data_IF_421954709378
#
_entry.id   IF_421954709378
#
_cell.length_a   1.000
_cell.length_b   1.000
_cell.length_c   1.000
_cell.angle_alpha   90.00
_cell.angle_beta   90.00
_cell.angle_gamma   90.00
#
_symmetry.space_group_name_H-M   'P 1'
#
loop_
_entity.id
_entity.type
_entity.pdbx_description
1 polymer ?
#
# COMPACT_ATOMS: atom_id res chain seq x y z
N UNK A 1 16.69 -19.85 11.45
CA UNK A 1 16.33 -20.18 9.74
C UNK A 1 16.50 -18.77 9.69
N UNK A 2 17.68 -18.41 8.59
CA UNK A 2 18.10 -17.46 8.65
C UNK A 2 17.36 -16.08 7.13
N UNK A 3 16.83 -15.13 7.30
CA UNK A 3 16.35 -14.46 6.03
C UNK A 3 17.63 -13.58 5.12
N UNK A 4 17.24 -14.24 4.18
CA UNK A 4 18.33 -13.16 3.06
C UNK A 4 17.75 -12.43 2.18
N UNK A 5 16.47 -11.79 2.37
CA UNK A 5 15.81 -11.16 1.89
C UNK A 5 14.14 -11.02 2.11
N UNK A 6 13.55 -9.79 1.62
CA UNK A 6 12.25 -9.57 1.81
C UNK A 6 11.85 -8.95 0.24
N UNK A 7 10.57 -9.02 -0.45
CA UNK A 7 9.89 -8.51 -1.24
C UNK A 7 8.81 -8.01 -0.67
N UNK A 8 8.34 -6.93 -1.07
CA UNK A 8 7.13 -5.96 -0.30
C UNK A 8 6.64 -5.61 -2.39
N UNK A 9 5.23 -6.26 -2.18
CA UNK A 9 4.81 -6.11 -3.77
C UNK A 9 3.05 -4.95 -3.22
N UNK A 10 3.35 -4.24 -4.22
CA UNK A 10 1.99 -3.21 -4.06
C UNK A 10 1.44 -3.58 -5.34
N UNK A 11 0.05 -4.50 -5.37
CA UNK A 11 -0.63 -4.94 -6.19
C UNK A 11 -1.80 -4.14 -6.63
N UNK A 12 -1.77 -3.97 -7.92
CA UNK A 12 -2.55 -3.36 -8.85
C UNK A 12 -4.23 -3.35 -8.50
N UNK A 13 -4.72 -3.20 -7.37
CA UNK A 13 -6.21 -3.77 -7.58
C UNK A 13 -7.18 -2.66 -8.55
N UNK A 14 -7.09 -1.57 -8.35
CA UNK A 14 -7.52 -0.34 -8.95
C UNK A 14 -7.92 0.56 -7.60
N UNK A 15 -9.01 1.56 -7.20
CA UNK A 15 -9.19 2.29 -6.25
C UNK A 15 -9.41 0.62 -5.09
N UNK A 16 -8.56 0.90 -4.63
CA UNK A 16 -8.48 0.06 -2.69
C UNK A 16 -6.28 -0.15 -2.73
N UNK A 17 -6.80 -1.21 -1.66
CA UNK A 17 -5.19 -1.58 -1.10
C UNK A 17 -5.13 -2.95 -1.54
N UNK A 18 -4.22 -3.63 -1.54
CA UNK A 18 -3.58 -4.95 -1.70
C UNK A 18 -1.77 -5.11 -1.46
N UNK A 19 -1.71 -5.25 -0.31
CA UNK A 19 -0.01 -5.15 -0.09
C UNK A 19 0.46 -6.82 0.35
N UNK A 20 1.50 -7.30 -0.55
CA UNK A 20 1.67 -8.87 -0.78
C UNK A 20 3.03 -9.05 -0.36
N UNK A 21 3.91 -9.55 0.83
CA UNK A 21 4.83 -9.72 1.33
C UNK A 21 5.16 -11.18 1.41
N UNK A 22 6.55 -10.95 0.49
CA UNK A 22 7.40 -12.50 1.34
C UNK A 22 8.55 -12.50 1.72
N UNK A 23 8.85 -13.08 2.50
CA UNK A 23 10.64 -13.58 2.72
C UNK A 23 10.65 -14.34 2.77
N UNK A 24 12.64 -14.47 2.31
CA UNK A 24 13.12 -15.06 1.60
C UNK A 24 14.12 -15.89 2.17
N UNK A 25 14.21 -17.05 2.75
CA UNK A 25 15.46 -17.35 3.37
C UNK A 25 16.52 -18.10 2.90
N UNK A 26 17.61 -18.56 3.63
CA UNK A 26 19.52 -18.31 2.73
C UNK A 26 19.45 -18.79 1.59
N UNK A 27 18.54 -19.66 1.01
CA UNK A 27 18.40 -20.58 -0.01
C UNK A 27 17.90 -19.72 -1.38
N UNK A 28 17.08 -18.06 -1.05
CA UNK A 28 16.77 -17.76 -1.99
C UNK A 28 14.96 -17.95 -2.19
N UNK A 29 14.61 -18.72 -1.58
CA UNK A 29 13.00 -19.50 -1.61
C UNK A 29 12.11 -18.48 -0.48
N UNK A 30 11.06 -18.90 -1.23
CA UNK A 30 9.85 -18.33 0.11
C UNK A 30 9.73 -18.85 1.31
N UNK A 31 9.52 -17.96 1.98
CA UNK A 31 9.31 -18.74 3.31
C UNK A 31 8.48 -18.53 4.10
N UNK A 32 7.47 -17.39 4.38
CA UNK A 32 6.70 -16.91 5.30
C UNK A 32 6.14 -16.05 4.02
N UNK A 33 4.71 -16.06 4.03
CA UNK A 33 3.74 -14.56 3.58
C UNK A 33 3.02 -14.02 4.03
N UNK A 34 2.70 -12.62 4.07
CA UNK A 34 1.84 -12.11 4.82
C UNK A 34 0.87 -11.66 3.42
N UNK A 35 -0.28 -10.56 3.82
CA UNK A 35 -0.88 -10.18 3.05
C UNK A 35 -1.29 -8.66 4.06
N UNK A 36 -0.97 -7.52 3.74
CA UNK A 36 -2.07 -6.39 3.95
C UNK A 36 -2.70 -5.68 3.44
N UNK A 37 -4.17 -5.74 3.94
CA UNK A 37 -5.20 -5.39 2.50
C UNK A 37 -5.79 -5.93 1.37
N UNK A 38 -6.90 -6.60 1.06
CA UNK A 38 -6.64 -6.74 -0.18
C UNK A 38 -8.51 -6.47 -0.43
N UNK A 39 -8.70 -5.53 -1.16
CA UNK A 39 -9.99 -4.58 -1.55
C UNK A 39 -9.79 -3.97 -2.95
N UNK A 40 -11.15 -3.70 -3.43
CA UNK A 40 -11.13 -2.38 -4.24
C UNK A 40 -12.77 -2.35 -4.59
N UNK A 41 -13.12 -0.58 -4.50
CA UNK A 41 -14.51 0.02 -4.96
C UNK A 41 -14.47 0.23 -6.47
N UNK A 42 -13.17 -0.28 -7.07
CA UNK A 42 -13.09 -0.42 -9.02
C UNK A 42 -13.83 -1.61 -9.37
N UNK A 43 -13.77 -1.65 -10.71
CA UNK A 43 -14.26 -2.74 -11.40
C UNK A 43 -13.51 -3.85 -11.50
N UNK A 44 -14.02 -4.89 -10.46
CA UNK A 44 -13.66 -6.25 -10.00
C UNK A 44 -12.40 -7.07 -10.90
N UNK A 45 -12.45 -6.57 -12.41
CA UNK A 45 -11.62 -6.97 -13.14
C UNK A 45 -10.21 -6.24 -13.12
N UNK A 46 -9.79 -4.99 -13.13
CA UNK A 46 -8.64 -4.35 -12.04
C UNK A 46 -8.20 -5.67 -11.15
N UNK A 47 -8.62 -6.04 -10.37
CA UNK A 47 -7.82 -7.20 -9.41
C UNK A 47 -8.05 -8.92 -10.13
N UNK A 48 -8.41 -9.11 -11.11
CA UNK A 48 -8.91 -10.83 -11.28
C UNK A 48 -7.49 -11.39 -11.55
N UNK A 49 -6.69 -10.82 -11.96
CA UNK A 49 -5.27 -11.51 -12.69
C UNK A 49 -4.37 -11.32 -11.05
N UNK A 50 -4.32 -10.49 -10.28
CA UNK A 50 -3.41 -10.09 -8.95
C UNK A 50 -4.45 -11.33 -8.02
N UNK A 51 -5.25 -11.49 -7.92
CA UNK A 51 -6.20 -12.10 -7.36
C UNK A 51 -5.90 -13.67 -7.68
N UNK A 52 -5.88 -13.96 -8.88
CA UNK A 52 -5.32 -15.33 -9.21
C UNK A 52 -3.86 -15.64 -8.85
N UNK A 53 -2.86 -14.51 -9.26
CA UNK A 53 -1.25 -14.58 -8.52
C UNK A 53 -1.26 -14.71 -7.24
N UNK A 54 -2.24 -14.22 -6.38
CA UNK A 54 -2.28 -14.47 -5.16
C UNK A 54 -2.13 -15.41 -4.29
N UNK A 55 -3.69 -16.85 -4.91
CA UNK A 55 -3.88 -17.86 -5.00
C UNK A 55 -3.01 -18.55 -5.24
N UNK A 56 -2.47 -18.28 -6.28
CA UNK A 56 -1.14 -19.04 -6.70
C UNK A 56 0.31 -19.49 -5.55
N UNK A 57 0.56 -17.81 -5.06
CA UNK A 57 1.14 -17.68 -4.30
C UNK A 57 0.96 -18.60 -2.70
N UNK A 58 -0.33 -18.51 -2.28
CA UNK A 58 -0.87 -19.50 -1.20
C UNK A 58 -0.37 -20.92 -1.51
N UNK A 59 -1.09 -20.68 -2.82
CA UNK A 59 -0.97 -22.75 -2.94
C UNK A 59 0.45 -23.36 -2.99
N UNK A 60 1.45 -22.34 -3.66
CA UNK A 60 2.70 -22.80 -3.39
C UNK A 60 3.42 -22.85 -2.04
N UNK A 61 2.39 -22.13 -0.93
CA UNK A 61 2.98 -21.75 -0.10
C UNK A 61 2.72 -22.95 1.10
N UNK A 62 2.47 -23.76 0.61
CA UNK A 62 1.37 -25.21 1.09
C UNK A 62 0.26 -24.82 1.84
N UNK A 63 -0.64 -23.82 1.05
CA UNK A 63 -1.88 -23.26 1.39
C UNK A 63 -1.93 -23.05 2.31
N UNK A 64 -0.76 -21.65 2.75
CA UNK A 64 -0.59 -20.81 4.49
C UNK A 64 -0.23 -19.65 4.05
N UNK A 65 -0.52 -18.45 5.37
CA UNK A 65 -1.03 -17.68 5.38
C UNK A 65 0.01 -17.09 6.45
N UNK A 66 1.10 -16.25 6.79
CA UNK A 66 1.38 -16.39 8.08
C UNK A 66 0.70 -15.46 9.04
N UNK A 67 0.32 -14.17 8.12
CA UNK A 67 -0.24 -12.83 8.70
C UNK A 67 -0.97 -12.40 8.19
N UNK A 68 -2.49 -11.97 8.11
CA UNK A 68 -3.13 -11.31 7.63
C UNK A 68 -3.98 -9.88 8.28
N UNK A 69 -3.45 -8.55 7.78
CA UNK A 69 -3.45 -7.51 8.23
C UNK A 69 -4.81 -7.21 7.50
N UNK A 70 -6.01 -6.50 7.81
CA UNK A 70 -6.97 -5.31 7.63
C UNK A 70 -6.66 -4.30 8.20
N UNK A 71 -6.65 -3.00 7.53
CA UNK A 71 -6.11 -1.79 8.66
C UNK A 71 -6.69 -0.86 8.85
N UNK A 72 -7.95 -0.96 8.12
CA UNK A 72 -9.30 -0.43 8.92
C UNK A 72 -10.74 -1.34 8.13
N UNK A 73 -11.59 -0.49 8.23
CA UNK A 73 -13.02 -1.80 7.98
C UNK A 73 -13.84 -0.61 6.83
N UNK A 74 -12.78 0.10 6.04
CA UNK A 74 -13.77 0.70 4.53
C UNK A 74 -13.26 -0.65 3.33
N UNK A 75 -14.39 -0.56 2.77
CA UNK A 75 -14.78 -1.87 1.92
C UNK A 75 -13.28 -2.12 1.17
N UNK A 76 -13.04 -1.25 0.21
CA UNK A 76 -11.86 -1.40 -0.58
C UNK A 76 -10.55 -1.67 -0.02
N UNK A 77 -11.04 -2.00 1.40
CA UNK A 77 -9.56 -3.05 2.25
C UNK A 77 -9.71 -4.24 2.40
N UNK A 78 -10.97 -4.93 2.72
CA UNK A 78 -11.35 -6.24 2.43
C UNK A 78 -12.12 -6.69 1.73
N UNK A 79 -12.75 -6.56 0.91
CA UNK A 79 -13.97 -7.36 0.53
C UNK A 79 -13.45 -8.11 -0.93
N UNK A 80 -12.25 -8.39 -1.12
CA UNK A 80 -11.91 -9.53 -2.28
C UNK A 80 -10.96 -10.54 -1.03
N UNK A 81 -10.72 -10.54 0.15
CA UNK A 81 -10.82 -11.25 0.70
C UNK A 81 -11.07 -12.82 0.43
N UNK A 82 -12.16 -12.52 0.22
CA UNK A 82 -13.20 -14.01 0.30
C UNK A 82 -13.10 -14.85 -0.63
N UNK A 83 -12.40 -13.84 -1.79
CA UNK A 83 -11.97 -14.83 -3.43
C UNK A 83 -10.56 -15.59 -3.12
N UNK A 84 -9.60 -14.67 -2.37
CA UNK A 84 -8.57 -16.06 -1.95
C UNK A 84 -8.90 -17.23 -0.98
N UNK A 85 -9.83 -17.08 -0.10
CA UNK A 85 -10.42 -18.17 0.75
C UNK A 85 -10.00 -19.86 0.10
N UNK A 86 -10.55 -20.12 -1.27
CA UNK A 86 -10.45 -20.97 -1.50
C UNK A 86 -8.80 -21.92 -1.81
N UNK A 87 -7.77 -20.96 -1.77
CA UNK A 87 -6.66 -21.02 -2.25
C UNK A 87 -6.10 -22.04 -0.63
N UNK A 88 -6.75 -21.74 0.39
CA UNK A 88 -6.64 -22.18 1.55
C UNK A 88 -7.24 -24.11 1.60
N UNK A 89 -7.81 -24.34 1.29
CA UNK A 89 -8.52 -25.36 1.00
C UNK A 89 -9.94 -25.23 2.11
N UNK A 90 -10.55 -26.53 2.62
CA UNK A 90 -11.43 -26.60 3.83
C UNK A 90 -10.91 -25.74 5.08
N UNK A 91 -11.61 -25.09 5.31
CA UNK A 91 -10.99 -24.08 7.25
C UNK A 91 -11.20 -25.33 8.46
N UNK A 92 -9.37 -25.30 8.25
CA UNK A 92 -9.17 -26.43 9.39
C UNK A 92 -8.81 -25.80 11.00
N UNK A 93 -8.58 -23.85 10.85
CA UNK A 93 -8.08 -23.41 12.23
C UNK A 93 -6.39 -23.11 11.84
N UNK A 94 -5.62 -23.29 11.31
CA UNK A 94 -4.30 -23.59 11.63
C UNK A 94 -3.92 -23.29 9.76
N UNK A 95 -4.44 -22.18 8.79
CA UNK A 95 -4.54 -22.21 7.43
C UNK A 95 -3.46 -20.60 7.41
N UNK A 96 -4.30 -19.97 8.41
CA UNK A 96 -3.83 -18.69 8.71
C UNK A 96 -3.00 -18.51 9.90
N UNK A 97 -2.06 -17.74 10.18
CA UNK A 97 -1.23 -17.97 11.38
C UNK A 97 -1.92 -16.86 11.99
N UNK A 98 -1.53 -15.80 11.98
CA UNK A 98 -2.23 -14.81 12.64
C UNK A 98 -3.21 -13.84 11.89
N UNK A 99 -4.41 -13.21 12.38
CA UNK A 99 -5.70 -12.00 11.89
C UNK A 99 -5.24 -10.98 12.54
N UNK A 100 -5.22 -9.90 12.22
CA UNK A 100 -5.25 -8.49 12.61
C UNK A 100 -5.82 -7.68 12.11
N UNK A 101 -7.01 -6.62 12.90
CA UNK A 101 -7.43 -6.00 11.79
C UNK A 101 -7.76 -4.39 12.82
N UNK A 102 -7.95 -3.09 12.01
CA UNK A 102 -8.78 -2.10 12.95
C UNK A 102 -9.68 -1.74 12.89
N UNK A 103 -10.38 -1.11 13.80
CA UNK A 103 -11.51 -1.05 14.08
C UNK A 103 -12.39 -1.27 14.24
N UNK A 104 -13.97 -1.79 14.74
CA UNK A 104 -14.94 -2.80 15.06
C UNK A 104 -15.65 -4.33 14.11
N UNK A 105 -15.23 -4.66 14.45
CA UNK A 105 -15.39 -6.47 13.74
C UNK A 105 -16.73 -5.90 12.99
N UNK A 106 -17.65 -5.19 13.53
CA UNK A 106 -19.11 -5.23 12.33
C UNK A 106 -18.82 -4.27 11.48
N UNK A 107 -17.73 -3.48 10.89
CA UNK A 107 -17.23 -2.91 9.41
C UNK A 107 -16.89 -3.66 8.88
N UNK A 108 -16.76 -5.21 8.94
CA UNK A 108 -16.11 -6.21 8.05
C UNK A 108 -17.26 -7.09 7.42
N UNK A 109 -17.68 -6.02 6.93
CA UNK A 109 -19.58 -6.58 6.33
C UNK A 109 -20.02 -7.13 7.32
N UNK A 110 -20.84 -6.53 8.52
CA UNK A 110 -21.29 -6.35 9.63
C UNK A 110 -20.37 -8.25 10.37
N UNK A 111 -19.52 -8.54 10.41
CA UNK A 111 -18.76 -9.09 11.42
C UNK A 111 -18.55 -10.51 10.78
N UNK A 112 -19.63 -10.85 9.64
CA UNK A 112 -19.36 -11.90 8.86
C UNK A 112 -17.91 -12.62 8.48
N UNK A 113 -17.08 -11.50 7.79
CA UNK A 113 -15.43 -11.57 7.37
C UNK A 113 -14.84 -12.06 8.63
N UNK A 114 -15.22 -11.51 9.92
CA UNK A 114 -14.40 -11.93 10.76
C UNK A 114 -14.92 -13.16 11.21
N UNK A 115 -15.95 -13.78 11.57
CA UNK A 115 -16.08 -14.93 11.81
C UNK A 115 -15.92 -16.05 11.04
N UNK A 116 -15.37 -15.32 9.32
CA UNK A 116 -14.90 -16.64 8.31
C UNK A 116 -13.98 -17.17 8.87
N UNK A 117 -13.16 -15.61 8.77
CA UNK A 117 -11.43 -15.59 9.01
C UNK A 117 -10.95 -16.64 10.24
N UNK A 118 -12.44 -16.33 11.46
CA UNK A 118 -11.34 -17.15 12.69
C UNK A 118 -12.30 -19.00 12.47
N UNK A 119 -12.02 -19.25 10.79
CA UNK A 119 -12.10 -21.07 10.76
C UNK A 119 -11.06 -21.06 10.27
N UNK A 120 -10.18 -20.38 9.83
CA UNK A 120 -9.04 -20.38 9.32
C UNK A 120 -8.06 -20.02 10.15
N UNK A 121 -8.28 -19.90 11.23
CA UNK A 121 -6.75 -19.30 12.44
C UNK A 121 -7.66 -19.27 13.16
N UNK A 122 -6.35 -19.84 14.40
CA UNK A 122 -6.51 -19.97 16.01
C UNK A 122 -6.61 -18.36 16.54
N UNK A 123 -5.97 -17.37 15.42
CA UNK A 123 -5.67 -16.31 16.38
C UNK A 123 -5.69 -14.94 15.70
N UNK A 124 -6.95 -14.66 16.44
CA UNK A 124 -8.05 -13.49 15.26
C UNK A 124 -8.38 -12.50 16.53
N UNK A 125 -7.82 -11.08 16.23
CA UNK A 125 -8.16 -10.23 17.17
C UNK A 125 -7.90 -8.45 16.40
N UNK A 126 -8.91 -7.90 17.18
CA UNK A 126 -8.96 -5.96 16.59
C UNK A 126 -7.87 -5.32 17.74
N UNK A 127 -7.83 -4.25 17.46
CA UNK A 127 -6.66 -3.51 18.45
C UNK A 127 -7.64 -2.55 19.30
N UNK A 128 -6.82 -2.66 20.69
CA UNK A 128 -7.20 -1.32 21.37
C UNK A 128 -6.98 -0.06 20.76
N UNK A 129 -7.97 0.67 21.64
CA UNK A 129 -7.52 2.42 20.73
C UNK A 129 -6.53 3.08 21.48
N UNK A 130 -5.50 3.62 20.15
CA UNK A 130 -4.57 4.08 20.36
C UNK A 130 -3.35 2.92 20.51
N UNK A 131 -3.59 1.57 20.55
CA UNK A 131 -3.16 0.23 20.35
C UNK A 131 -1.38 0.59 19.87
N UNK A 132 -0.34 0.78 20.28
CA UNK A 132 1.22 0.69 19.97
C UNK A 132 2.28 -0.63 19.68
N UNK A 133 2.81 -1.24 19.55
CA UNK A 133 4.21 -1.80 20.15
C UNK A 133 5.26 -1.37 20.80
N UNK A 134 5.27 -0.03 21.26
CA UNK A 134 6.23 1.10 21.35
C UNK A 134 5.82 1.53 22.58
N UNK A 135 7.04 1.45 23.02
CA UNK A 135 7.44 1.37 25.12
C UNK A 135 8.39 2.09 25.30
N UNK A 136 8.87 3.59 25.43
CA UNK A 136 10.05 4.34 25.19
C UNK A 136 10.71 3.88 26.72
N UNK A 137 9.90 3.21 27.18
CA UNK A 137 10.86 2.75 28.65
C UNK A 137 11.22 1.19 28.93
N UNK A 138 11.19 0.32 27.51
CA UNK A 138 11.73 -0.78 27.92
C UNK A 138 13.25 -0.87 27.08
N UNK A 139 14.03 -1.31 27.60
CA UNK A 139 15.54 -1.96 26.47
C UNK A 139 14.96 -2.07 25.07
N UNK A 140 14.24 -2.79 24.88
CA UNK A 140 13.35 -3.27 23.42
C UNK A 140 12.19 -2.58 23.36
N UNK A 141 12.65 -1.15 22.74
CA UNK A 141 11.12 -0.46 22.84
C UNK A 141 10.25 -0.83 22.18
N UNK A 142 10.12 -2.28 21.23
CA UNK A 142 9.27 -2.68 19.75
C UNK A 142 8.98 -3.93 20.31
N UNK A 143 7.86 -3.72 20.63
CA UNK A 143 6.99 -5.04 20.67
C UNK A 143 6.29 -5.47 19.38
N UNK A 144 6.51 -6.81 18.62
CA UNK A 144 6.58 -7.03 17.68
C UNK A 144 4.97 -8.01 17.54
N UNK A 145 4.32 -7.55 16.46
CA UNK A 145 2.71 -8.30 16.73
C UNK A 145 3.41 -9.81 16.16
N UNK A 146 4.32 -9.88 15.13
CA UNK A 146 4.59 -10.79 13.78
C UNK A 146 5.86 -11.02 13.99
N UNK A 147 6.16 -12.23 14.25
CA UNK A 147 8.25 -12.38 13.92
C UNK A 147 8.31 -13.45 12.94
N UNK A 148 9.39 -13.61 12.63
CA UNK A 148 9.91 -14.89 12.03
C UNK A 148 10.74 -15.88 12.87
N UNK A 149 11.25 -15.14 14.08
CA UNK A 149 12.34 -15.28 14.87
C UNK A 149 12.38 -14.71 16.38
N UNK A 150 13.73 -15.00 16.80
CA UNK A 150 14.25 -13.38 17.92
C UNK A 150 15.15 -13.17 17.61
N UNK A 151 16.03 -12.99 16.49
CA UNK A 151 17.16 -12.41 16.45
C UNK A 151 17.42 -11.51 15.42
N UNK A 152 18.44 -10.68 15.23
CA UNK A 152 18.31 -9.14 14.95
C UNK A 152 18.19 -9.39 13.25
N UNK A 153 18.29 -10.78 12.72
CA UNK A 153 18.66 -10.83 11.19
C UNK A 153 17.32 -11.66 10.87
N UNK A 154 15.78 -11.75 11.63
CA UNK A 154 14.47 -12.13 11.92
C UNK A 154 14.01 -10.88 11.20
N UNK A 155 12.80 -10.99 10.78
CA UNK A 155 12.44 -10.05 10.08
C UNK A 155 10.82 -9.34 11.14
N UNK A 156 10.34 -8.44 11.75
CA UNK A 156 9.89 -8.07 12.64
C UNK A 156 8.45 -7.24 11.73
N UNK A 157 7.33 -7.63 12.30
CA UNK A 157 5.75 -6.10 12.29
C UNK A 157 6.19 -5.94 13.08
N UNK A 158 6.32 -4.41 12.99
CA UNK A 158 5.57 -3.50 14.45
C UNK A 158 4.59 -3.01 13.82
N UNK A 159 4.36 -2.56 14.87
CA UNK A 159 2.69 -2.01 15.11
C UNK A 159 3.17 -0.41 15.97
N UNK A 160 3.01 0.29 14.80
CA UNK A 160 3.50 1.76 15.42
C UNK A 160 2.08 2.34 15.99
N UNK A 161 0.92 2.36 15.29
CA UNK A 161 -0.24 2.75 15.58
C UNK A 161 -1.16 1.87 15.27
N UNK A 162 -2.71 1.83 15.85
CA UNK A 162 -3.81 1.41 15.57
C UNK A 162 -5.30 2.07 16.04
N UNK A 163 -6.31 2.21 15.53
CA UNK A 163 -7.95 2.41 16.35
C UNK A 163 -7.18 3.73 17.04
N UNK A 164 -6.38 5.00 16.55
CA UNK A 164 -6.61 6.18 17.18
C UNK A 164 -8.04 6.88 17.10
N UNK A 165 -8.31 7.28 18.53
CA UNK A 165 -9.97 7.60 18.52
C UNK A 165 -10.31 8.61 17.65
N UNK A 166 -11.64 9.12 17.39
CA UNK A 166 -11.75 10.36 16.44
C UNK A 166 -12.85 11.01 17.61
N UNK A 167 -12.71 12.29 17.41
CA UNK A 167 -13.95 12.98 18.05
C UNK A 167 -15.54 12.81 17.76
N UNK A 168 -15.89 12.15 16.66
CA UNK A 168 -17.05 11.60 15.78
C UNK A 168 -17.06 10.28 16.33
N UNK A 169 -16.62 9.34 17.05
CA UNK A 169 -16.85 8.17 17.29
C UNK A 169 -17.88 8.27 18.44
N UNK A 170 -19.02 7.21 18.44
CA UNK A 170 -20.08 7.12 19.20
C UNK A 170 -19.46 6.65 20.87
N UNK A 171 -19.89 7.40 21.56
CA UNK A 171 -19.49 7.20 22.71
C UNK A 171 -19.19 5.80 23.89
N UNK A 172 -19.96 4.39 23.02
CA UNK A 172 -19.48 3.39 22.83
C UNK A 172 -19.33 2.89 21.63
N UNK A 173 -18.13 3.13 20.85
CA UNK A 173 -17.48 2.28 20.02
C UNK A 173 -17.94 1.18 20.06
N UNK A 174 -17.67 0.59 20.87
CA UNK A 174 -17.60 -1.07 21.71
C UNK A 174 -18.86 -1.75 22.27
N UNK A 175 -19.92 -0.74 22.42
CA UNK A 175 -21.14 -0.99 23.40
C UNK A 175 -22.14 -1.25 22.92
N UNK A 176 -22.47 0.07 21.65
CA UNK A 176 -23.36 0.14 20.81
C UNK A 176 -23.40 -0.57 19.74
N UNK A 177 -24.76 -1.95 19.60
CA UNK A 177 -25.14 -2.62 18.12
C UNK A 177 -24.83 -1.81 17.01
N UNK A 178 -23.45 -1.48 16.46
CA UNK A 178 -23.43 -0.91 15.27
C UNK A 178 -23.48 0.68 14.66
N UNK A 179 -23.37 1.07 15.92
CA UNK A 179 -23.52 2.99 15.61
C UNK A 179 -22.73 3.26 14.09
N UNK A 180 -23.77 4.24 13.27
CA UNK A 180 -23.26 4.84 12.14
C UNK A 180 -21.64 5.94 12.19
N UNK A 181 -20.70 5.39 11.58
CA UNK A 181 -19.24 6.34 11.31
C UNK A 181 -19.29 6.93 10.56
N UNK A 182 -19.08 7.32 10.06
CA UNK A 182 -18.61 8.66 9.00
C UNK A 182 -17.35 7.63 8.18
N UNK A 183 -16.70 8.20 7.14
CA UNK A 183 -15.63 7.34 6.66
C UNK A 183 -14.17 8.12 7.33
N UNK A 184 -14.22 9.49 7.74
CA UNK A 184 -12.64 10.08 8.37
C UNK A 184 -13.17 9.28 9.35
N UNK A 185 -14.08 8.94 10.45
CA UNK A 185 -14.19 7.88 11.84
C UNK A 185 -13.43 6.50 11.32
N UNK A 186 -13.90 5.97 10.40
CA UNK A 186 -13.52 4.58 9.89
C UNK A 186 -11.67 4.64 9.49
N UNK A 187 -11.56 5.81 8.91
CA UNK A 187 -10.08 5.56 8.57
C UNK A 187 -9.23 6.25 9.47
N UNK A 188 -9.82 7.08 10.35
CA UNK A 188 -8.88 7.60 11.83
C UNK A 188 -8.32 6.11 11.99
N UNK A 189 -9.08 4.70 12.10
CA UNK A 189 -8.99 3.45 12.57
C UNK A 189 -7.87 2.58 11.94
N UNK A 190 -7.17 3.24 10.43
CA UNK A 190 -6.09 2.32 10.15
C UNK A 190 -4.44 2.12 10.98
N UNK A 191 -4.64 0.88 10.53
CA UNK A 191 -3.56 0.24 11.18
C UNK A 191 -2.15 0.83 10.75
N UNK A 192 -1.30 1.60 11.37
CA UNK A 192 0.04 2.00 10.79
C UNK A 192 1.19 0.92 11.29
N UNK A 193 1.55 0.48 10.75
CA UNK A 193 2.73 -0.57 10.51
C UNK A 193 4.17 -0.52 9.98
N UNK A 194 4.84 -1.01 10.61
CA UNK A 194 6.60 -0.74 10.17
C UNK A 194 6.73 -2.63 9.40
N UNK A 195 7.38 -3.21 8.74
CA UNK A 195 8.06 -4.36 8.49
C UNK A 195 9.44 -4.15 9.04
N UNK A 196 10.01 -4.80 9.54
CA UNK A 196 11.38 -4.16 10.05
C UNK A 196 12.14 -5.56 9.59
N UNK A 197 13.06 -5.19 8.89
CA UNK A 197 13.80 -6.59 8.88
C UNK A 197 15.88 -5.60 8.72
N UNK A 198 16.28 -6.17 9.64
CA UNK A 198 17.50 -5.14 10.28
C UNK A 198 17.47 -3.73 10.67
N UNK A 199 17.82 -3.10 10.18
CA UNK A 199 17.69 -1.73 10.23
C UNK A 199 17.11 -1.18 9.37
N UNK A 200 16.19 -1.84 8.31
CA UNK A 200 15.37 -0.97 7.19
C UNK A 200 14.15 -1.35 8.43
N UNK A 201 13.08 -0.67 7.27
CA UNK A 201 11.80 -0.53 7.15
C UNK A 201 10.55 -0.27 6.36
N UNK A 202 9.88 -1.32 6.03
CA UNK A 202 9.00 -0.89 4.80
C UNK A 202 7.37 -0.42 5.87
N UNK A 203 6.80 0.48 5.89
CA UNK A 203 5.80 1.62 6.18
C UNK A 203 4.40 1.19 5.44
N UNK A 204 3.47 0.49 5.98
CA UNK A 204 2.64 0.68 5.40
C UNK A 204 1.22 1.69 6.63
N UNK A 205 0.47 2.34 5.91
CA UNK A 205 -0.30 3.17 6.54
C UNK A 205 -1.57 3.48 6.15
N UNK A 206 -2.43 2.34 5.78
CA UNK A 206 -3.87 2.16 4.99
C UNK A 206 -4.34 3.84 4.45
N UNK A 207 -5.12 3.81 5.43
CA UNK A 207 -5.86 5.27 5.38
C UNK A 207 -5.87 6.15 6.39
N UNK A 208 -4.59 6.36 6.65
CA UNK A 208 -4.32 6.98 7.73
C UNK A 208 -4.76 8.64 7.71
N UNK A 209 -5.64 9.03 8.68
CA UNK A 209 -5.60 10.79 8.26
C UNK A 209 -4.60 11.37 9.44
N UNK A 210 -4.66 12.70 9.07
CA UNK A 210 -4.18 13.76 9.55
C UNK A 210 -4.16 13.24 11.48
N UNK A 211 -5.23 12.88 11.68
CA UNK A 211 -5.61 12.93 13.27
C UNK A 211 -4.84 11.45 13.24
N UNK A 212 -4.14 10.62 12.62
CA UNK A 212 -3.48 9.11 12.68
C UNK A 212 -1.89 9.88 12.64
N UNK A 213 -1.83 10.30 11.55
CA UNK A 213 -0.45 10.72 11.50
C UNK A 213 -0.07 11.63 12.56
N UNK A 214 -0.82 12.41 12.93
CA UNK A 214 -0.20 13.57 14.16
C UNK A 214 -0.31 12.58 15.44
N UNK A 215 -0.87 11.46 15.40
CA UNK A 215 -0.98 10.60 16.92
C UNK A 215 0.70 9.64 17.01
N UNK A 216 0.97 9.28 15.48
CA UNK A 216 2.36 8.84 15.06
C UNK A 216 3.48 9.81 15.77
N UNK A 217 3.31 10.73 15.44
CA UNK A 217 4.37 11.87 15.46
C UNK A 217 4.32 12.31 17.35
N UNK A 218 3.62 12.45 17.77
CA UNK A 218 3.01 12.63 18.96
C UNK A 218 4.17 11.31 19.84
N UNK A 219 3.68 10.39 19.15
CA UNK A 219 3.89 8.35 19.65
C UNK A 219 5.51 8.98 19.53
N UNK A 220 6.83 9.34 18.71
CA UNK A 220 7.39 8.88 18.65
C UNK A 220 8.04 10.14 18.97
N UNK A 221 8.02 11.41 19.14
CA UNK A 221 8.73 12.43 19.66
C UNK A 221 9.42 12.29 20.92
N UNK A 222 8.91 10.94 21.63
CA UNK A 222 9.65 10.63 22.48
C UNK A 222 10.77 10.02 22.27
N UNK A 223 10.98 9.25 20.80
CA UNK A 223 11.88 7.81 20.51
C UNK A 223 13.22 8.93 21.06
N UNK A 224 14.10 8.48 21.37
CA UNK A 224 15.47 9.12 21.25
C UNK A 224 16.73 8.59 20.77
N UNK A 225 16.21 7.24 20.04
CA UNK A 225 17.18 6.31 19.00
C UNK A 225 16.81 7.04 17.59
N UNK A 226 17.75 6.78 16.60
CA UNK A 226 17.36 6.80 15.27
C UNK A 226 15.80 5.76 14.35
N UNK A 227 15.07 6.00 14.11
CA UNK A 227 14.20 5.22 13.73
C UNK A 227 14.83 4.71 12.54
N UNK A 228 14.07 3.36 12.24
CA UNK A 228 15.33 2.27 11.09
C UNK A 228 14.95 3.26 9.80
N UNK A 229 15.91 2.91 8.68
CA UNK A 229 15.43 3.97 7.44
C UNK A 229 14.41 3.20 6.79
N UNK A 230 13.68 3.89 6.15
CA UNK A 230 12.43 3.59 5.81
C UNK A 230 12.71 3.56 4.27
N UNK A 231 12.56 2.62 3.70
CA UNK A 231 12.80 1.81 2.16
C UNK A 231 11.76 2.08 1.05
N UNK A 232 10.47 1.95 1.78
CA UNK A 232 9.20 2.19 1.14
C UNK A 232 8.19 2.73 2.48
N UNK A 233 7.25 3.56 2.08
CA UNK A 233 6.12 3.77 2.32
C UNK A 233 5.13 3.89 1.41
N UNK A 234 3.93 3.42 1.82
CA UNK A 234 2.51 3.48 1.43
C UNK A 234 1.70 5.18 1.75
N UNK A 235 1.69 5.70 0.48
CA UNK A 235 0.46 7.29 0.30
C UNK A 235 -0.71 6.95 1.18
N UNK A 236 -1.24 7.51 2.00
CA UNK A 236 -2.19 7.22 3.67
C UNK A 236 -3.61 7.50 1.66
N UNK A 237 -4.21 6.23 2.39
CA UNK A 237 -5.65 6.63 1.47
C UNK A 237 -5.44 6.62 -0.05
N UNK A 238 -4.72 6.15 -0.56
CA UNK A 238 -4.75 5.89 -2.25
C UNK A 238 -4.79 6.96 -2.57
N UNK A 239 -3.62 7.90 -1.99
CA UNK A 239 -3.28 9.48 -1.81
C UNK A 239 -4.30 10.80 -1.94
N UNK A 240 -5.31 10.12 -1.07
CA UNK A 240 -6.63 11.26 -0.40
C UNK A 240 -6.01 12.46 -0.34
N UNK A 241 -6.09 13.48 -0.95
CA UNK A 241 -6.10 14.87 0.36
C UNK A 241 -6.73 15.45 1.03
N UNK A 242 -8.20 14.87 0.83
CA UNK A 242 -9.00 14.99 1.75
C UNK A 242 -8.65 14.25 3.16
N UNK A 243 -8.72 13.07 3.40
CA UNK A 243 -8.33 12.33 3.84
C UNK A 243 -7.03 12.47 5.12
N UNK A 244 -5.90 12.76 3.89
CA UNK A 244 -4.83 12.80 4.56
C UNK A 244 -4.89 13.89 5.31
N UNK A 245 -5.31 14.90 5.26
CA UNK A 245 -5.37 16.28 6.09
C UNK A 245 -6.63 16.20 6.87
N UNK A 246 -7.67 15.50 7.01
CA UNK A 246 -9.18 15.99 7.66
C UNK A 246 -9.55 16.94 7.46
N UNK A 247 -9.51 17.02 5.76
CA UNK A 247 -10.71 18.18 5.04
C UNK A 247 -12.16 17.79 5.27
N UNK A 248 -12.82 18.62 5.75
CA UNK A 248 -14.22 18.51 5.25
C UNK A 248 -14.75 18.24 4.22
N UNK A 249 -14.21 19.39 3.07
CA UNK A 249 -14.30 19.07 1.84
C UNK A 249 -13.20 18.93 1.10
N UNK A 250 -13.44 17.61 -0.14
CA UNK A 250 -12.48 17.13 -1.18
C UNK A 250 -11.87 18.89 -1.49
N UNK A 251 -12.44 19.66 -1.79
CA UNK A 251 -12.54 20.98 -2.48
C UNK A 251 -11.66 21.93 -1.57
N UNK A 252 -11.50 21.71 -0.12
CA UNK A 252 -10.61 22.72 0.34
C UNK A 252 -9.54 22.93 0.39
N UNK A 253 -8.83 23.89 0.88
CA UNK A 253 -7.52 24.08 0.36
C UNK A 253 -6.81 23.33 2.21
N UNK A 254 -6.23 22.82 2.50
CA UNK A 254 -5.07 21.76 3.30
C UNK A 254 -4.55 23.50 4.30
N UNK A 255 -5.05 23.87 5.46
CA UNK A 255 -4.45 24.73 6.45
C UNK A 255 -2.67 24.76 6.56
N UNK A 256 -2.38 25.80 7.29
CA UNK A 256 -0.81 25.55 8.04
C UNK A 256 -0.74 24.30 8.64
N UNK A 257 -1.48 24.26 9.80
CA UNK A 257 -1.57 23.37 10.58
C UNK A 257 -1.50 21.99 10.25
N UNK A 258 -2.34 21.10 9.15
CA UNK A 258 -2.70 20.13 8.43
C UNK A 258 -1.77 19.95 7.52
N UNK A 259 -1.04 21.06 7.25
CA UNK A 259 0.52 20.64 6.18
C UNK A 259 1.43 20.21 6.85
N UNK A 260 1.81 20.79 8.03
CA UNK A 260 2.82 20.58 9.41
C UNK A 260 2.59 19.01 9.95
N UNK A 261 1.00 18.50 10.25
CA UNK A 261 1.56 17.68 10.52
C UNK A 261 1.81 16.14 9.66
N UNK A 262 1.75 16.30 8.70
CA UNK A 262 1.94 15.60 7.37
C UNK A 262 3.37 15.71 7.23
N UNK A 263 4.22 16.82 7.15
CA UNK A 263 5.05 17.31 7.23
C UNK A 263 6.06 16.81 8.07
N UNK A 264 5.68 16.75 9.25
CA UNK A 264 6.59 16.11 10.78
C UNK A 264 6.25 14.70 10.42
N UNK A 265 5.22 14.16 10.30
CA UNK A 265 5.13 12.56 10.11
C UNK A 265 6.25 12.31 9.15
N UNK A 266 6.49 12.53 7.95
CA UNK A 266 7.43 12.50 6.76
C UNK A 266 8.55 12.77 7.51
N UNK A 267 8.75 13.60 8.19
CA UNK A 267 10.04 13.91 8.62
C UNK A 267 10.30 12.85 9.33
N UNK A 268 9.90 12.58 10.46
CA UNK A 268 10.60 11.23 11.15
C UNK A 268 10.55 9.86 9.82
N UNK A 269 10.17 9.62 9.00
CA UNK A 269 10.45 8.22 8.67
C UNK A 269 11.34 8.67 7.47
N UNK A 270 11.23 10.00 6.67
CA UNK A 270 12.21 10.03 5.82
C UNK A 270 12.26 9.10 4.56
N UNK A 271 11.38 8.55 3.98
CA UNK A 271 11.54 7.41 3.07
C UNK A 271 12.15 7.80 2.10
N UNK A 272 12.60 6.72 1.11
CA UNK A 272 13.34 6.44 0.01
C UNK A 272 13.13 6.25 -1.30
N UNK A 273 11.47 6.31 -0.61
CA UNK A 273 10.52 5.52 -1.85
C UNK A 273 8.99 5.63 -1.32
N UNK A 274 8.16 5.93 -1.81
CA UNK A 274 6.51 5.83 -1.84
C UNK A 274 5.99 5.15 -2.63
N UNK A 275 4.73 4.48 -2.65
CA UNK A 275 4.10 3.82 -3.13
C UNK A 275 2.81 4.57 -2.67
N UNK A 276 1.87 4.09 -3.90
CA UNK A 276 0.85 4.54 -3.75
C UNK A 276 -0.42 3.50 -4.96
N UNK A 277 -1.27 2.83 -4.47
CA UNK A 277 -2.18 2.01 -4.80
C UNK A 277 -3.58 3.49 -4.93
N UNK A 278 -3.62 3.54 -6.24
CA UNK A 278 -4.86 4.53 -6.82
C UNK A 278 -5.70 3.79 -8.51
N UNK A 279 -6.71 4.77 -8.54
CA UNK A 279 -7.44 4.38 -9.88
C UNK A 279 -7.79 5.56 -10.18
N UNK A 280 -8.65 5.64 -11.65
CA UNK A 280 -8.76 7.05 -11.95
C UNK A 280 -10.84 7.12 -11.64
N UNK A 281 -11.23 6.44 -10.45
CA UNK A 281 -12.17 6.40 -10.21
C UNK A 281 -12.81 8.27 -9.76
N UNK A 282 -14.06 8.52 -9.91
CA UNK A 282 -14.47 9.67 -8.90
C UNK A 282 -14.38 9.69 -7.74
N UNK A 283 -13.26 9.74 -7.31
CA UNK A 283 -12.30 10.06 -5.83
C UNK A 283 -11.26 11.11 -5.66
N UNK A 284 -11.05 11.69 -6.56
CA UNK A 284 -9.80 12.46 -6.80
C UNK A 284 -8.58 12.11 -6.56
N UNK A 285 -7.95 10.65 -6.85
CA UNK A 285 -6.78 9.74 -6.32
C UNK A 285 -6.00 9.24 -7.13
N UNK A 286 -4.71 9.39 -6.83
CA UNK A 286 -4.08 10.36 -6.24
C UNK A 286 -3.93 12.09 -6.31
N UNK A 287 -3.63 12.67 -5.55
CA UNK A 287 -4.03 14.16 -5.48
C UNK A 287 -1.96 14.18 -5.97
N UNK A 288 -2.32 15.06 -6.86
CA UNK A 288 -0.88 15.82 -7.43
C UNK A 288 -0.23 16.47 -6.47
N UNK A 289 -1.10 17.54 -5.96
CA UNK A 289 -0.69 18.36 -4.16
C UNK A 289 -0.14 17.33 -3.27
N UNK A 290 -0.64 16.58 -3.00
CA UNK A 290 -0.08 15.42 -1.58
C UNK A 290 1.13 14.62 -2.26
N UNK A 291 1.00 14.23 -3.71
CA UNK A 291 1.99 13.42 -4.29
C UNK A 291 3.23 14.64 -4.04
N UNK A 292 3.28 15.68 -5.02
CA UNK A 292 4.38 16.66 -4.43
C UNK A 292 4.86 16.81 -3.60
N UNK A 293 4.05 17.10 -1.91
CA UNK A 293 4.77 17.18 -0.48
C UNK A 293 5.64 15.79 -0.25
N UNK A 294 4.72 14.53 -0.33
CA UNK A 294 5.56 13.06 -0.05
C UNK A 294 7.04 12.98 -1.01
N UNK A 295 7.06 13.49 -1.99
CA UNK A 295 8.16 13.63 -3.54
C UNK A 295 9.48 14.65 -2.34
N UNK A 296 8.88 15.46 -1.87
CA UNK A 296 9.76 16.75 -1.24
C UNK A 296 10.37 16.50 0.06
N UNK A 297 10.02 15.20 0.44
CA UNK A 297 10.16 14.54 1.98
C UNK A 297 10.81 13.41 1.81
N UNK A 298 11.56 13.00 0.48
CA UNK A 298 11.85 11.39 0.13
C UNK A 298 13.44 11.53 0.96
N UNK A 299 14.23 10.62 0.79
CA UNK A 299 15.93 10.71 1.36
C UNK A 299 16.15 11.29 0.06
N UNK A 300 16.81 12.32 0.37
CA UNK A 300 17.73 13.18 -1.15
C UNK A 300 19.29 12.48 -1.45
N UNK A 301 19.12 11.49 -0.37
CA UNK A 301 20.75 10.50 -1.06
C UNK A 301 20.14 9.13 -1.74
N UNK A 302 19.02 8.80 -2.02
CA UNK A 302 18.62 8.04 -2.44
C UNK A 302 18.87 8.28 -4.23
N UNK A 303 19.31 7.65 -4.92
CA UNK A 303 18.86 7.89 -6.59
C UNK A 303 17.42 7.42 -6.93
N UNK A 304 17.36 7.49 -7.85
CA UNK A 304 15.96 6.97 -8.67
C UNK A 304 16.42 5.50 -8.82
N UNK A 305 15.15 4.81 -7.89
CA UNK A 305 14.76 3.11 -8.21
C UNK A 305 14.78 2.39 -8.81
N UNK A 306 14.06 3.01 -10.02
CA UNK A 306 13.59 2.58 -11.39
C UNK A 306 13.50 3.59 -12.10
N UNK A 307 13.33 2.85 -14.06
CA UNK A 307 12.84 3.57 -14.38
C UNK A 307 12.28 2.89 -15.69
N UNK A 308 11.21 3.23 -16.34
CA UNK A 308 10.55 2.79 -17.58
C UNK A 308 11.82 2.71 -18.47
N UNK A 309 11.72 1.34 -19.36
CA UNK A 309 12.15 1.05 -20.66
C UNK A 309 11.93 2.00 -21.59
N UNK A 310 10.64 2.71 -21.92
CA UNK A 310 10.03 3.42 -22.94
C UNK A 310 10.85 4.73 -22.54
N UNK A 311 11.52 5.19 -21.46
CA UNK A 311 11.81 6.70 -21.15
C UNK A 311 13.11 6.52 -20.77
N UNK A 312 13.91 7.88 -20.50
CA UNK A 312 15.02 8.18 -20.42
C UNK A 312 15.94 7.40 -18.75
N UNK A 313 16.64 6.92 -18.73
CA UNK A 313 17.29 6.47 -17.75
C UNK A 313 16.86 6.94 -16.00
N UNK A 314 16.45 5.91 -15.62
CA UNK A 314 15.79 7.18 -14.04
C UNK A 314 14.26 7.44 -14.17
N UNK A 315 13.77 7.78 -14.94
CA UNK A 315 12.83 8.01 -15.41
C UNK A 315 11.49 7.42 -15.43
N UNK A 316 10.05 7.46 -14.94
CA UNK A 316 8.95 6.93 -15.00
C UNK A 316 7.51 7.30 -15.17
N UNK A 317 6.60 6.69 -15.28
CA UNK A 317 5.02 8.05 -15.11
C UNK A 317 3.82 7.88 -13.88
N UNK A 318 3.39 8.72 -13.38
CA UNK A 318 3.17 8.88 -12.80
C UNK A 318 1.49 9.98 -12.99
N UNK A 319 0.70 8.93 -12.86
CA UNK A 319 -0.89 9.59 -13.03
C UNK A 319 -1.20 9.79 -12.00
N UNK A 320 -1.83 11.07 -12.05
CA UNK A 320 -2.48 12.09 -11.20
C UNK A 320 -3.69 13.17 -11.17
N UNK A 321 -4.45 13.14 -10.19
CA UNK A 321 -5.63 13.73 -10.24
C UNK A 321 -4.91 15.22 -10.09
N UNK A 322 -4.92 16.69 -11.10
CA UNK A 322 -4.37 18.07 -11.22
C UNK A 322 -5.20 18.79 -10.19
N UNK A 323 -4.48 19.05 -9.05
CA UNK A 323 -5.02 19.96 -7.77
C UNK A 323 -4.00 20.76 -7.01
N UNK A 324 -2.98 21.17 -8.00
CA UNK A 324 -1.88 21.94 -7.91
C UNK A 324 -1.94 22.83 -8.88
N UNK A 325 -1.77 24.39 -7.96
CA UNK A 325 -1.46 25.44 -9.03
C UNK A 325 0.35 25.82 -8.79
N UNK A 326 0.81 26.18 -10.14
CA UNK A 326 2.20 26.72 -10.14
C UNK A 326 1.54 28.27 -9.84
N UNK A 327 2.21 29.48 -8.89
CA UNK A 327 2.17 30.53 -8.62
C UNK A 327 3.98 30.63 -8.91
N UNK A 328 4.60 31.82 -9.73
CA UNK A 328 5.74 32.56 -9.71
C UNK A 328 6.78 32.55 -8.45
N UNK A 329 5.58 32.07 -7.46
CA UNK A 329 6.44 32.35 -5.69
C UNK A 329 6.06 31.33 -5.18
N UNK A 330 5.23 30.23 -5.24
CA UNK A 330 4.86 29.14 -4.72
C UNK A 330 4.07 28.35 -5.46
N UNK A 331 3.83 26.88 -5.28
CA UNK A 331 2.93 25.89 -5.41
C UNK A 331 1.62 26.04 -4.48
N UNK A 332 0.64 25.91 -5.16
CA UNK A 332 -0.85 26.08 -4.23
C UNK A 332 -1.63 24.85 -4.36
N UNK A 333 -2.25 24.47 -3.27
CA UNK A 333 -3.13 22.98 -3.79
C UNK A 333 -4.60 24.07 -4.06
N UNK A 334 -5.21 23.68 -5.51
CA UNK A 334 -5.97 24.17 -5.84
C UNK A 334 -7.30 23.10 -6.53
N UNK A 335 -8.44 23.76 -6.58
CA UNK A 335 -9.80 22.52 -6.60
C UNK A 335 -9.69 22.86 -8.28
N UNK A 336 -9.61 22.22 -9.09
CA UNK A 336 -10.09 22.61 -10.86
C UNK A 336 -11.65 22.40 -10.76
N UNK A 337 -12.29 23.10 -11.92
CA UNK A 337 -13.49 23.17 -12.36
C UNK A 337 -13.95 22.18 -13.16
N UNK A 338 -12.83 21.43 -13.54
CA UNK A 338 -13.20 20.31 -14.27
C UNK A 338 -12.59 18.96 -13.71
N UNK A 339 -13.13 18.05 -14.36
CA UNK A 339 -12.63 16.32 -14.07
C UNK A 339 -11.08 16.08 -14.38
N UNK A 340 -10.07 16.71 -14.05
CA UNK A 340 -8.57 17.01 -14.65
C UNK A 340 -7.50 15.95 -14.14
N UNK A 341 -7.16 14.65 -14.62
CA UNK A 341 -5.87 13.93 -13.97
C UNK A 341 -4.80 14.28 -15.17
N UNK A 342 -3.91 14.09 -14.75
CA UNK A 342 -2.72 13.69 -16.08
C UNK A 342 -1.49 12.67 -15.50
N UNK A 343 -1.28 12.58 -16.75
CA UNK A 343 -0.42 11.58 -16.44
C UNK A 343 1.45 12.12 -16.77
N UNK A 344 1.84 12.32 -15.85
CA UNK A 344 3.45 13.24 -15.38
C UNK A 344 4.47 12.19 -15.84
N UNK A 345 5.43 12.78 -15.90
CA UNK A 345 6.84 12.00 -16.35
C UNK A 345 7.94 12.37 -14.61
N UNK A 346 8.50 11.12 -13.82
CA UNK A 346 8.92 11.74 -13.27
C UNK A 346 10.41 10.92 -12.48
N UNK A 347 11.54 11.32 -12.47
CA UNK A 347 12.45 10.89 -11.35
C UNK A 347 12.55 10.56 -9.83
N UNK A 348 11.44 11.48 -9.46
CA UNK A 348 11.51 11.05 -7.59
C UNK A 348 10.86 9.28 -7.95
N UNK A 349 10.92 8.83 -6.41
CA UNK A 349 10.95 7.43 -6.60
C UNK A 349 9.37 7.11 -5.74
N UNK A 350 8.56 7.97 -6.50
CA UNK A 350 6.64 7.71 -6.16
C UNK A 350 6.33 7.05 -7.21
N UNK A 351 6.04 5.96 -6.38
CA UNK A 351 5.18 5.10 -7.81
C UNK A 351 3.74 4.55 -7.62
N UNK A 352 3.16 5.02 -8.47
CA UNK A 352 1.48 4.57 -8.64
C UNK A 352 1.04 3.59 -9.37
N UNK A 353 0.13 2.58 -8.66
CA UNK A 353 -0.50 1.65 -9.27
C UNK A 353 -1.18 2.21 -10.50
N UNK A 354 -1.82 3.10 -10.74
CA UNK A 354 -2.52 3.67 -11.77
C UNK A 354 -1.49 4.55 -12.61
N UNK A 355 -0.89 3.69 -13.54
CA UNK A 355 0.30 4.03 -13.97
C UNK A 355 0.34 5.33 -15.30
N UNK A 356 -0.46 4.73 -15.94
CA UNK A 356 -0.68 5.45 -17.41
C UNK A 356 -1.75 5.67 -17.99
N UNK A 357 -2.39 7.03 -18.24
CA UNK A 357 -3.56 7.23 -18.70
C UNK A 357 -3.55 7.79 -20.78
N UNK A 358 -3.40 7.01 -21.18
CA UNK A 358 -3.48 7.71 -22.81
C UNK A 358 -5.06 9.04 -22.93
N UNK A 359 -5.92 8.94 -22.18
CA UNK A 359 -7.33 9.88 -21.86
C UNK A 359 -6.37 10.97 -21.41
N UNK A 360 -5.40 11.40 -21.01
CA UNK A 360 -5.41 12.27 -19.39
C UNK A 360 -3.89 12.18 -19.92
N UNK A 361 -3.37 12.01 -20.71
CA UNK A 361 -1.77 12.40 -21.44
C UNK A 361 -2.13 13.83 -22.53
N UNK A 362 -1.93 14.58 -21.86
CA UNK A 362 -2.22 16.10 -22.25
C UNK A 362 -1.09 16.69 -22.02
N UNK A 363 -0.16 16.78 -23.28
CA UNK A 363 1.69 17.01 -23.95
C UNK A 363 1.66 18.43 -23.47
N UNK A 364 0.42 19.06 -24.20
CA UNK A 364 0.64 20.88 -24.07
C UNK A 364 -0.04 21.72 -22.87
N UNK A 365 -0.64 21.22 -21.75
CA UNK A 365 -0.75 21.54 -20.48
C UNK A 365 0.75 21.59 -19.48
N UNK A 366 1.26 20.53 -19.77
CA UNK A 366 1.87 19.76 -18.55
C UNK A 366 3.09 20.87 -17.88
N UNK A 367 4.01 21.85 -18.92
CA UNK A 367 4.42 23.30 -17.70
C UNK A 367 3.81 23.97 -17.04
N UNK A 368 2.80 23.69 -17.08
CA UNK A 368 2.10 25.08 -16.30
C UNK A 368 1.68 24.17 -14.76
N UNK A 369 2.11 22.92 -14.69
CA UNK A 369 1.38 22.18 -13.16
C UNK A 369 2.31 21.33 -12.86
N UNK A 370 3.88 21.46 -13.32
CA UNK A 370 4.66 20.68 -13.05
C UNK A 370 6.31 22.01 -12.66
N UNK A 371 6.33 22.73 -11.08
CA UNK A 371 7.14 23.04 -10.59
C UNK A 371 8.01 21.92 -9.88
N UNK A 372 9.74 22.16 -9.73
CA UNK A 372 10.47 21.07 -9.52
C UNK A 372 9.66 20.89 -7.68
N UNK A 373 10.26 20.36 -7.00
CA UNK A 373 12.09 19.53 -7.31
C UNK A 373 11.13 17.51 -7.91
N UNK A 374 9.79 17.50 -9.15
CA UNK A 374 10.02 17.10 -9.89
C UNK A 374 10.60 17.58 -11.12
N UNK A 375 11.78 16.89 -11.67
CA UNK A 375 12.33 17.08 -12.67
C UNK A 375 11.33 16.49 -13.83
N UNK A 376 11.12 17.33 -14.22
CA UNK A 376 9.64 17.46 -15.63
C UNK A 376 10.59 17.98 -16.58
N UNK A 377 11.03 17.30 -17.75
CA UNK A 377 11.53 18.09 -19.43
C UNK A 377 9.92 18.25 -20.16
N UNK A 378 9.52 18.83 -20.40
CA UNK A 378 8.53 19.05 -21.42
C UNK A 378 9.37 18.34 -22.80
N UNK A 379 8.68 17.18 -22.79
CA UNK A 379 9.71 16.58 -24.10
C UNK A 379 8.86 17.03 -25.30
N UNK A 380 9.17 17.81 -26.24
CA UNK A 380 8.72 18.12 -26.90
C UNK A 380 8.21 16.28 -28.40
N UNK A 381 7.11 15.92 -28.77
CA UNK A 381 6.80 15.45 -29.68
C UNK A 381 7.30 14.07 -29.45
N UNK A 382 6.13 13.36 -28.54
CA UNK A 382 6.35 11.82 -28.05
C UNK A 382 4.76 11.15 -28.72
N UNK A 383 4.56 10.56 -29.54
CA UNK A 383 3.65 10.29 -30.51
C UNK A 383 3.20 9.25 -29.36
N UNK A 384 2.10 8.93 -29.14
CA UNK A 384 1.44 8.14 -28.06
C UNK A 384 2.16 7.16 -28.23
N UNK A 385 2.59 6.32 -27.01
CA UNK A 385 2.83 4.73 -27.10
C UNK A 385 1.56 4.09 -26.66
N UNK A 386 0.96 3.19 -27.61
CA UNK A 386 -0.10 2.53 -27.52
C UNK A 386 0.23 1.59 -27.02
N UNK A 387 1.33 1.11 -26.32
CA UNK A 387 1.71 0.04 -25.39
C UNK A 387 2.27 0.38 -23.95
N UNK A 388 2.31 1.40 -23.43
CA UNK A 388 2.20 1.24 -22.30
C UNK A 388 1.20 1.39 -21.36
N UNK A 389 1.31 0.14 -20.62
CA UNK A 389 0.47 -0.36 -19.52
C UNK A 389 -0.50 0.58 -18.43
N UNK A 390 -1.47 0.87 -18.65
CA UNK A 390 -2.17 1.98 -17.90
C UNK A 390 -2.67 1.18 -16.04
N UNK A 391 -2.01 0.33 -15.91
CA UNK A 391 -1.41 -0.25 -14.53
C UNK A 391 -0.63 -1.02 -14.31
N UNK A 392 0.07 -1.00 -12.95
CA UNK A 392 1.69 -1.56 -12.77
C UNK A 392 1.57 -1.76 -11.19
N UNK A 393 2.34 -3.41 -11.17
CA UNK A 393 2.04 -3.80 -9.94
C UNK A 393 3.61 -3.39 -9.60
N UNK A 394 3.74 -3.46 -7.99
CA UNK A 394 5.44 -2.55 -7.50
C UNK A 394 5.75 -3.76 -6.52
N UNK A 395 7.33 -3.83 -7.24
CA UNK A 395 7.91 -4.64 -6.30
C UNK A 395 9.59 -4.05 -4.92
N UNK A 396 9.25 -3.54 -4.11
CA UNK A 396 10.72 -3.34 -3.37
C UNK A 396 10.82 -4.36 -2.59
N UNK A 397 12.18 -4.24 -3.02
CA UNK A 397 12.96 -5.69 -2.67
C UNK A 397 14.45 -5.27 -1.86
N UNK A 398 14.63 -6.16 -0.79
CA UNK A 398 15.70 -5.54 0.40
C UNK A 398 16.25 -7.08 0.23
N UNK A 399 17.52 -7.05 -0.23
CA UNK A 399 18.41 -8.28 0.25
C UNK A 399 19.76 -8.41 0.63
N UNK A 400 20.58 -9.28 0.46
CA UNK A 400 22.11 -8.74 0.46
C UNK A 400 22.66 -8.17 -0.96
N UNK A 401 22.33 -7.82 -2.11
CA UNK A 401 22.52 -6.65 -3.11
C UNK A 401 22.15 -5.32 -2.65
N UNK A 402 21.37 -5.04 -1.82
CA UNK A 402 20.56 -3.42 -1.39
C UNK A 402 19.26 -3.51 -1.52
N UNK A 403 18.81 -2.26 -1.78
CA UNK A 403 17.35 -1.76 -2.14
C UNK A 403 17.22 -1.84 -3.62
N UNK A 404 16.00 -2.53 -4.29
CA UNK A 404 15.80 -2.16 -5.74
C UNK A 404 14.41 -2.23 -6.00
N UNK A 405 13.87 -1.93 -6.95
CA UNK A 405 12.46 -1.58 -7.07
C UNK A 405 12.28 -2.06 -8.42
N UNK A 406 11.03 -2.75 -8.47
CA UNK A 406 10.65 -3.59 -10.00
C UNK A 406 9.28 -3.23 -10.64
N UNK A 407 9.16 -3.52 -11.58
CA UNK A 407 7.37 -3.61 -11.84
C UNK A 407 7.37 -4.39 -12.70
N UNK A 408 5.70 -4.91 -12.82
CA UNK A 408 5.35 -5.84 -13.53
C UNK A 408 4.29 -5.07 -14.26
N UNK A 409 3.44 -5.13 -15.46
CA UNK A 409 2.67 -4.77 -15.98
C UNK A 409 1.22 -5.48 -15.14
N UNK A 410 0.04 -4.78 -15.00
CA UNK A 410 -1.54 -5.22 -14.45
C UNK A 410 -2.10 -5.92 -16.16
N UNK A 411 -2.17 -7.40 -16.58
CA UNK A 411 -2.77 -7.69 -17.64
C UNK A 411 -4.29 -7.21 -17.90
N UNK A 412 -4.96 -7.20 -16.41
CA UNK A 412 -6.51 -6.60 -16.61
C UNK A 412 -6.12 -5.20 -17.36
N UNK A 413 -4.93 -4.27 -17.41
CA UNK A 413 -5.71 -2.91 -17.97
C UNK A 413 -5.04 -3.27 -19.69
N UNK A 414 -5.00 -4.01 -20.15
CA UNK A 414 -4.70 -4.12 -21.33
C UNK A 414 -5.92 -3.27 -22.16
N UNK A 415 -5.27 -2.12 -22.77
CA UNK A 415 -5.75 -1.06 -23.76
C UNK A 415 -6.59 -2.18 -24.98
N UNK A 416 -7.98 -2.35 -24.63
CA UNK A 416 -8.33 -2.47 -26.15
C UNK A 416 -7.64 -1.62 -26.92
N UNK A 417 -6.86 -2.05 -27.85
CA UNK A 417 -6.48 -1.40 -29.16
C UNK A 417 -8.02 -0.99 -29.85
N UNK A 418 -7.92 0.35 -30.11
CA UNK A 418 -9.10 0.84 -30.18
C UNK A 418 -9.34 0.82 -31.99
N UNK A 419 -9.83 -0.31 -32.46
CA UNK A 419 -9.61 -0.60 -33.52
C UNK A 419 -10.48 0.27 -33.84
N UNK A 420 -9.26 1.49 -34.95
CA UNK A 420 -9.67 1.89 -35.77
C UNK A 420 -10.36 1.75 -36.79
N UNK A 421 -11.61 1.91 -37.39
CA UNK A 421 -12.03 1.02 -38.56
C UNK A 421 -11.55 1.15 -39.48
N UNK A 422 -10.84 0.71 -40.42
CA UNK A 422 -10.10 0.69 -41.48
C UNK A 422 -10.39 -0.35 -42.18
N UNK A 423 -11.39 0.17 -43.00
CA UNK A 423 -11.71 -0.49 -43.90
C UNK A 423 -10.78 -1.47 -44.57
N UNK A 424 -10.43 -2.81 -44.38
CA UNK A 424 -9.32 -3.60 -45.00
C UNK A 424 -9.40 -5.04 -44.57
N UNK A 425 -10.58 -5.39 -45.68
CA UNK A 425 -10.45 -7.29 -45.29
C UNK A 425 -9.25 -7.45 -45.97
N UNK A 426 -8.68 -9.18 -45.18
CA UNK A 426 -7.79 -9.77 -45.62
C UNK A 426 -7.47 -10.68 -44.12
N UNK A 427 -6.89 -11.66 -44.20
CA UNK A 427 -5.79 -12.49 -43.36
C UNK A 427 -5.38 -12.56 -42.27
N UNK A 428 -6.33 -14.07 -41.89
CA UNK A 428 -5.72 -14.76 -40.46
C UNK A 428 -4.88 -14.85 -39.69
N UNK A 429 -4.35 -14.99 -38.36
CA UNK A 429 -3.01 -15.76 -38.56
C UNK A 429 -3.29 -15.92 -36.93
N UNK A 430 -3.46 -16.68 -36.07
CA UNK A 430 -3.47 -17.00 -34.87
C UNK A 430 -2.30 -16.69 -34.44
N UNK A 431 -1.71 -16.32 -33.30
CA UNK A 431 -0.47 -16.33 -32.47
C UNK A 431 -0.99 -17.08 -30.98
N UNK A 432 -0.28 -17.70 -30.89
CA UNK A 432 0.03 -18.35 -29.37
C UNK A 432 0.32 -17.56 -28.15
N UNK A 433 -0.02 -17.82 -27.11
CA UNK A 433 0.74 -16.95 -26.14
C UNK A 433 1.66 -17.80 -25.50
N UNK A 434 2.93 -17.31 -24.87
CA UNK A 434 4.15 -17.56 -24.25
C UNK A 434 3.26 -18.28 -22.79
N UNK A 435 3.68 -19.88 -22.69
CA UNK A 435 3.76 -20.29 -21.37
C UNK A 435 4.81 -19.73 -20.55
N UNK A 436 4.27 -18.96 -19.35
CA UNK A 436 5.33 -19.04 -18.08
C UNK A 436 6.06 -20.39 -17.41
N UNK A 437 7.33 -20.74 -17.86
CA UNK A 437 7.79 -21.98 -16.99
C UNK A 437 8.17 -21.95 -15.38
N UNK A 438 7.16 -23.03 -14.79
CA UNK A 438 6.69 -23.54 -13.46
C UNK A 438 8.33 -24.10 -13.10
N UNK A 439 8.84 -23.25 -12.06
CA UNK A 439 9.77 -24.24 -10.81
C UNK A 439 9.24 -25.07 -9.85
N UNK A 440 8.76 -26.64 -9.86
CA UNK A 440 8.56 -27.25 -8.76
C UNK A 440 9.57 -27.68 -7.99
N UNK A 441 9.99 -27.45 -6.76
CA UNK A 441 11.09 -27.74 -5.82
C UNK A 441 10.83 -27.18 -4.67
N UNK A 442 10.66 -27.81 -3.49
CA UNK A 442 10.63 -26.76 -2.04
C UNK A 442 9.51 -27.39 -1.51
N UNK A 443 9.14 -28.40 -0.74
CA UNK A 443 8.62 -29.17 0.00
C UNK A 443 9.03 -29.66 1.39
N UNK A 444 8.68 -28.63 2.48
CA UNK A 444 9.42 -29.38 4.00
C UNK A 444 10.40 -28.39 3.94
N UNK A 445 10.36 -27.51 5.66
CA UNK A 445 10.62 -28.19 6.67
C UNK A 445 10.09 -27.10 7.74
N UNK A 446 8.92 -27.09 8.28
CA UNK A 446 8.48 -26.29 9.17
C UNK A 446 8.48 -26.75 10.38
N UNK A 447 9.23 -26.41 11.78
CA UNK A 447 8.90 -26.95 12.99
C UNK A 447 7.51 -25.63 13.43
N UNK A 448 6.80 -26.78 14.06
CA UNK A 448 5.81 -25.86 14.88
C UNK A 448 6.39 -24.81 16.21
N UNK A 449 5.91 -24.06 16.22
CA UNK A 449 5.92 -22.80 16.75
C UNK A 449 5.00 -23.07 18.21
N UNK A 450 5.65 -23.13 19.06
CA UNK A 450 4.54 -22.99 20.41
C UNK A 450 3.70 -21.77 20.68
N UNK A 451 2.37 -22.18 20.51
CA UNK A 451 1.58 -20.61 21.33
C UNK A 451 2.07 -20.62 22.41
N UNK A 452 2.67 -19.46 22.80
CA UNK A 452 3.18 -18.76 24.29
C UNK A 452 1.60 -18.31 24.09
N UNK A 453 0.65 -19.32 25.20
CA UNK A 453 -0.16 -18.80 25.86
C UNK A 453 -0.36 -18.18 27.40
N UNK A 454 0.23 -17.01 27.25
CA UNK A 454 0.31 -16.27 29.16
C UNK A 454 -1.17 -15.84 29.68
N UNK A 455 -1.73 -16.70 30.14
CA UNK A 455 -3.37 -16.11 30.90
C UNK A 455 -2.65 -15.90 32.09
N UNK A 456 -2.39 -14.37 32.23
CA UNK A 456 -2.56 -14.44 33.69
C UNK A 456 -3.66 -13.68 34.28
N UNK A 457 -4.59 -14.68 35.36
CA UNK A 457 -5.10 -14.83 36.24
C UNK A 457 -4.85 -13.92 37.74
N UNK A 458 -5.42 -12.54 37.87
CA UNK A 458 -5.41 -12.03 38.53
C UNK A 458 -5.73 -12.38 40.15
N UNK A 459 -5.28 -13.12 41.50
CA UNK A 459 -5.90 -13.14 42.23
C UNK A 459 -5.51 -11.49 42.97
#
# INVERSE_FOLDING_TARGET
MTVSGINFHVLDVGQGACNFVEILNEDGLVSHILLIDLGTVSTRKTAEDNIAWLREQIENNDQYLDALIMTHGDHDHYNLIAKILPAFGPPDGNQIGMVRYGGPDWRYATGKLIRTLGRYTGDIGGFAPSQTGYDPDREEKWEPIWQTGTDIDDVFLQLIIADVPHPHDPANLYAVRRPKMNGEAVNTKSVVMGLQWRDDWFVATGDATATTLGAVTELLELETDPLPATLMMTMPHHGSRKTTYDLQKANNIPGFEARMVVGEFLDLFTPSSVSISADDKNFHHPSLYLTEQFSTKLNPATPPLWGDPELAAGYHFLTSWIDLAITPVFLEPRWPANWLYGTTRTAANVFCTYYFSSRQYNSENYGQYIAPPLPSYPTQDFEAQDDVPAGRNWQFSRDGHGFTVTSTPNPSHRVRAVAVAGGGAGGGARSASPRSATTTAGRAIRAAVPLVSGRRRRQ
#
